data_IF_012077302110
#
_entry.id   IF_012077302110
#
_cell.length_a   1.000
_cell.length_b   1.000
_cell.length_c   1.000
_cell.angle_alpha   90.00
_cell.angle_beta   90.00
_cell.angle_gamma   90.00
#
_symmetry.space_group_name_H-M   'P 1'
#
loop_
_entity.id
_entity.type
_entity.pdbx_description
1 polymer ?
#
# COMPACT_ATOMS: atom_id res chain seq x y z
N UNK A 1 5.77 -20.34 6.26
CA UNK A 1 5.77 -19.60 6.06
C UNK A 1 5.31 -19.13 5.64
N UNK A 2 6.32 -18.46 5.08
CA UNK A 2 5.88 -17.29 4.50
C UNK A 2 6.03 -17.83 3.32
N UNK A 3 6.50 -18.34 2.72
CA UNK A 3 6.84 -18.24 1.55
C UNK A 3 5.26 -18.49 1.43
N UNK A 4 4.83 -18.16 1.56
CA UNK A 4 3.29 -18.38 1.03
C UNK A 4 3.44 -17.61 -0.13
N UNK A 5 3.02 -17.96 -1.05
CA UNK A 5 3.21 -17.05 -2.61
C UNK A 5 1.39 -16.80 -2.73
N UNK A 6 1.68 -15.55 -3.24
CA UNK A 6 0.99 -14.90 -3.38
C UNK A 6 0.22 -15.69 -4.44
N UNK A 7 -1.59 -15.83 -4.40
CA UNK A 7 -2.79 -15.83 -5.27
C UNK A 7 -2.17 -15.37 -6.88
N UNK A 8 -2.24 -16.66 -7.24
CA UNK A 8 -1.52 -15.61 -9.13
C UNK A 8 -2.75 -14.99 -9.92
N UNK A 9 -4.15 -14.95 -9.52
CA UNK A 9 -4.91 -14.38 -9.86
C UNK A 9 -4.48 -12.77 -9.16
N UNK A 10 -4.37 -12.65 -8.17
CA UNK A 10 -4.12 -11.42 -7.87
C UNK A 10 -2.93 -10.26 -8.27
N UNK A 11 -1.88 -11.42 -7.92
CA UNK A 11 -0.69 -11.13 -8.61
C UNK A 11 -1.00 -10.40 -10.68
N UNK A 12 -1.43 -11.27 -11.07
CA UNK A 12 -1.78 -10.51 -12.59
C UNK A 12 -2.72 -9.50 -12.83
N UNK A 13 -3.45 -9.54 -11.87
CA UNK A 13 -4.69 -8.34 -11.77
C UNK A 13 -3.31 -6.87 -11.34
N UNK A 14 -2.93 -6.93 -10.08
CA UNK A 14 -1.82 -5.95 -9.64
C UNK A 14 -0.90 -5.71 -10.66
N UNK A 15 -0.40 -6.94 -11.80
CA UNK A 15 0.69 -6.31 -12.44
C UNK A 15 0.17 -5.82 -13.92
N UNK A 16 -1.38 -6.38 -14.09
CA UNK A 16 -1.93 -5.44 -15.21
C UNK A 16 -2.41 -3.98 -15.29
N UNK A 17 -2.97 -3.92 -13.37
CA UNK A 17 -2.90 -2.68 -12.80
C UNK A 17 -2.09 -1.44 -13.27
N UNK A 18 -0.98 -1.98 -12.82
CA UNK A 18 0.45 -1.43 -12.48
C UNK A 18 1.23 -0.85 -14.18
N UNK A 19 1.39 -2.00 -14.82
CA UNK A 19 1.44 -1.85 -16.17
C UNK A 19 0.73 -1.29 -17.47
N UNK A 20 -0.80 -0.68 -16.99
CA UNK A 20 -1.69 0.15 -17.44
C UNK A 20 -1.76 1.25 -17.31
N UNK A 21 -0.73 1.89 -15.83
CA UNK A 21 -0.96 3.18 -15.09
C UNK A 21 -2.07 3.66 -14.57
N UNK A 22 -2.88 2.34 -14.33
CA UNK A 22 -4.02 2.77 -13.65
C UNK A 22 -3.49 3.14 -12.10
N UNK A 23 -4.11 3.84 -11.23
CA UNK A 23 -3.84 3.62 -9.96
C UNK A 23 -3.84 2.89 -8.78
N UNK A 24 -3.57 2.79 -7.74
CA UNK A 24 -3.77 1.04 -7.06
C UNK A 24 -3.53 1.84 -5.47
N UNK A 25 -5.11 1.59 -5.13
CA UNK A 25 -5.18 1.94 -3.84
C UNK A 25 -5.04 0.83 -2.93
N UNK A 26 -4.06 1.07 -1.41
CA UNK A 26 -4.44 -0.23 -0.65
C UNK A 26 -4.51 0.10 0.84
N UNK A 27 -4.92 -0.65 1.89
CA UNK A 27 -4.85 -0.14 3.23
C UNK A 27 -4.65 -1.36 3.72
N UNK A 28 -4.31 -1.74 5.08
CA UNK A 28 -4.47 -2.27 6.08
C UNK A 28 -3.12 -2.61 5.88
N UNK A 29 -3.42 -4.13 5.74
CA UNK A 29 -2.17 -5.06 5.22
C UNK A 29 -1.65 -5.25 3.76
N UNK A 30 -2.66 -4.89 3.16
CA UNK A 30 -2.88 -5.07 1.55
C UNK A 30 -1.50 -4.69 1.16
N UNK A 31 -1.02 -3.14 1.47
CA UNK A 31 0.59 -2.91 0.64
C UNK A 31 1.38 -4.01 1.01
N UNK A 32 1.50 -5.05 1.43
CA UNK A 32 2.94 -6.17 1.61
C UNK A 32 2.36 -6.96 0.57
N UNK A 33 1.12 -7.22 0.11
CA UNK A 33 0.74 -7.70 -0.70
C UNK A 33 1.49 -7.12 -1.95
N UNK A 34 0.81 -5.69 -2.38
CA UNK A 34 1.64 -4.94 -3.36
C UNK A 34 3.03 -4.76 -3.30
N UNK A 35 3.71 -4.77 -1.94
CA UNK A 35 4.88 -4.74 -2.28
C UNK A 35 5.82 -5.98 -2.89
N UNK A 36 5.08 -6.84 -2.58
CA UNK A 36 5.86 -8.47 -2.84
C UNK A 36 5.71 -8.15 -4.43
N UNK A 37 4.56 -8.03 -4.79
CA UNK A 37 4.62 -8.19 -5.99
C UNK A 37 5.46 -7.02 -7.19
N UNK A 38 4.87 -5.78 -7.05
CA UNK A 38 5.61 -4.48 -7.54
C UNK A 38 7.27 -4.03 -6.70
N UNK A 39 7.58 -4.70 -5.83
CA UNK A 39 8.85 -4.40 -5.39
C UNK A 39 10.28 -4.04 -6.05
N UNK A 40 9.99 -4.64 -7.00
CA UNK A 40 11.68 -4.56 -7.93
C UNK A 40 11.88 -3.43 -8.28
N UNK A 41 10.24 -2.59 -8.48
CA UNK A 41 10.39 -0.71 -9.22
C UNK A 41 10.24 -0.03 -8.05
N UNK A 42 10.44 -0.57 -6.88
CA UNK A 42 10.95 0.46 -5.59
C UNK A 42 9.57 1.30 -5.15
N UNK A 43 8.47 0.52 -5.49
CA UNK A 43 7.26 1.43 -4.89
C UNK A 43 7.48 1.78 -3.47
N UNK A 44 6.75 3.08 -3.14
CA UNK A 44 6.61 3.63 -2.22
C UNK A 44 5.37 2.99 -0.87
N UNK A 45 5.57 2.53 -0.09
CA UNK A 45 4.73 1.68 0.80
C UNK A 45 4.21 2.23 2.34
N UNK A 46 2.86 2.53 2.60
CA UNK A 46 2.82 2.24 4.29
C UNK A 46 2.28 0.70 4.78
N UNK A 47 2.73 0.47 5.95
CA UNK A 47 1.27 -0.31 6.43
C UNK A 47 1.30 0.35 8.01
N UNK A 48 1.91 1.74 8.57
CA UNK A 48 2.44 2.08 9.57
C UNK A 48 3.66 2.48 9.95
N UNK A 49 3.77 2.09 11.77
CA UNK A 49 5.01 2.26 11.98
C UNK A 49 5.79 1.55 12.53
N UNK A 50 5.53 0.09 12.61
CA UNK A 50 6.28 -0.86 12.92
C UNK A 50 7.42 -1.49 12.14
N UNK A 51 8.58 -1.07 12.89
CA UNK A 51 9.55 -1.35 11.76
C UNK A 51 10.09 -2.54 11.76
N UNK A 52 9.58 -3.87 12.10
CA UNK A 52 9.87 -5.26 11.73
C UNK A 52 9.17 -5.02 10.31
N UNK A 53 7.90 -4.42 10.33
CA UNK A 53 6.89 -4.99 8.76
C UNK A 53 7.45 -4.07 8.21
N UNK A 54 8.23 -2.52 8.39
CA UNK A 54 8.59 -2.25 7.58
C UNK A 54 10.30 -2.57 6.79
N UNK A 55 10.54 -3.15 7.88
CA UNK A 55 12.12 -3.66 6.86
C UNK A 55 12.09 -4.85 5.95
N UNK A 56 10.93 -5.79 6.85
CA UNK A 56 9.94 -6.81 5.37
C UNK A 56 9.88 -6.28 4.42
N UNK A 57 9.03 -4.99 4.48
CA UNK A 57 8.67 -4.43 2.74
C UNK A 57 10.33 -3.95 2.07
N UNK A 58 11.29 -3.97 2.73
CA UNK A 58 12.29 -3.09 2.30
C UNK A 58 13.20 -4.15 1.29
N UNK A 59 13.04 -5.66 2.30
CA UNK A 59 13.83 -6.45 1.80
C UNK A 59 13.15 -7.40 0.59
N UNK A 60 12.06 -6.78 0.25
CA UNK A 60 11.15 -7.17 -0.88
C UNK A 60 11.57 -6.52 -2.06
N UNK A 61 12.41 -5.22 -1.70
CA UNK A 61 12.93 -4.18 -2.91
C UNK A 61 11.76 -2.41 -2.97
N UNK A 62 10.83 -2.72 -1.92
CA UNK A 62 10.28 -1.41 -1.91
C UNK A 62 10.85 -0.45 -0.64
N UNK A 63 10.08 0.54 -1.05
CA UNK A 63 10.32 2.01 0.14
C UNK A 63 9.50 1.99 1.24
N UNK A 64 9.60 1.72 2.74
CA UNK A 64 8.85 1.75 3.44
C UNK A 64 8.42 3.46 3.99
N UNK A 65 7.22 3.80 3.96
CA UNK A 65 7.54 5.43 4.81
C UNK A 65 6.46 4.91 5.62
N UNK A 66 7.11 5.32 7.21
CA UNK A 66 6.26 5.43 8.33
C UNK A 66 5.38 6.60 8.14
N UNK A 67 4.06 5.73 8.62
CA UNK A 67 2.69 6.85 8.25
C UNK A 67 1.89 6.43 9.80
N UNK A 68 1.36 7.60 10.31
CA UNK A 68 0.63 7.50 11.07
C UNK A 68 -0.94 7.17 10.95
N UNK A 69 -2.32 6.94 11.49
CA UNK A 69 -3.40 6.59 11.41
C UNK A 69 -4.03 6.85 9.81
N UNK A 70 -3.97 8.42 10.34
CA UNK A 70 -5.06 9.18 9.13
C UNK A 70 -3.93 9.77 7.72
N UNK A 71 -2.64 9.17 7.99
CA UNK A 71 -1.56 10.09 6.73
C UNK A 71 -1.91 8.48 5.69
N UNK A 72 -1.65 9.14 4.69
CA UNK A 72 -1.27 8.28 2.96
C UNK A 72 0.04 8.53 2.95
N UNK A 73 0.04 7.35 1.83
CA UNK A 73 1.34 7.30 1.41
C UNK A 73 1.36 7.11 -0.02
N UNK A 74 1.46 8.86 -1.12
CA UNK A 74 1.18 8.55 -2.08
C UNK A 74 2.57 8.56 -2.83
N UNK A 75 3.12 7.74 -3.69
CA UNK A 75 3.88 7.38 -4.66
C UNK A 75 3.26 7.66 -6.24
N UNK A 76 3.52 8.88 -6.50
CA UNK A 76 2.89 9.73 -7.42
C UNK A 76 3.46 9.04 -8.88
N UNK A 77 4.58 8.79 -8.96
CA UNK A 77 5.63 8.29 -10.42
C UNK A 77 5.11 6.72 -10.39
N UNK A 78 5.11 5.72 -9.40
CA UNK A 78 4.25 4.35 -9.48
C UNK A 78 2.54 4.34 -9.87
N UNK A 79 1.67 5.53 -8.98
CA UNK A 79 0.86 5.31 -9.27
C UNK A 79 -0.62 4.83 -7.98
N UNK A 80 0.99 4.40 -6.50
CA UNK A 80 0.18 3.67 -5.72
C UNK A 80 0.10 4.61 -4.46
N UNK A 81 -1.40 4.32 -3.97
CA UNK A 81 -1.95 5.23 -2.43
C UNK A 81 -2.04 4.22 -1.80
N UNK A 82 -1.57 4.17 -0.73
CA UNK A 82 -1.03 3.19 0.73
C UNK A 82 -1.79 3.85 2.13
N UNK A 83 -2.61 3.71 2.94
CA UNK A 83 -2.67 3.75 4.41
C UNK A 83 -2.48 2.81 5.34
N UNK A 84 -2.29 2.97 6.34
CA UNK A 84 -2.61 2.01 7.65
C UNK A 84 -3.33 2.14 8.32
N UNK A 85 -4.57 2.96 7.81
CA UNK A 85 -5.88 3.11 8.50
C UNK A 85 -6.11 2.06 10.02
N UNK A 86 -5.93 0.52 9.28
CA UNK A 86 -7.05 -0.23 9.25
C UNK A 86 -5.64 -0.63 10.73
N UNK A 87 -4.57 -1.06 10.58
CA UNK A 87 -3.38 -1.35 11.44
C UNK A 87 -3.01 -0.46 12.77
N UNK A 88 -3.47 1.18 12.67
CA UNK A 88 -3.29 1.54 13.76
C UNK A 88 -4.64 1.97 13.89
N UNK A 89 -5.58 2.58 13.61
CA UNK A 89 -7.08 2.63 14.05
C UNK A 89 -7.52 1.85 14.85
N UNK A 90 -8.22 2.95 16.01
CA UNK A 90 -8.84 1.97 17.15
C UNK A 90 -9.99 2.34 17.38
N UNK A 91 -11.08 2.89 15.99
CA UNK A 91 -12.48 2.87 16.18
C UNK A 91 -13.06 3.18 14.88
N UNK A 92 -14.04 2.66 14.14
CA UNK A 92 -14.83 2.38 12.97
C UNK A 92 -14.69 4.26 12.48
N UNK A 93 -14.31 5.36 13.03
CA UNK A 93 -14.25 6.52 12.95
C UNK A 93 -13.22 6.75 12.15
N UNK A 94 -12.43 6.43 12.99
CA UNK A 94 -10.64 6.32 12.73
C UNK A 94 -10.79 5.78 11.44
N UNK A 95 -11.25 4.14 11.04
CA UNK A 95 -11.20 3.72 9.86
C UNK A 95 -11.71 4.33 8.80
N UNK A 96 -12.77 4.97 8.94
CA UNK A 96 -13.24 5.67 7.78
C UNK A 96 -12.92 7.04 6.92
N UNK A 97 -12.05 7.42 8.40
CA UNK A 97 -11.40 8.97 7.86
C UNK A 97 -9.89 8.27 7.54
N UNK A 98 -9.48 7.39 7.50
CA UNK A 98 -8.13 7.30 7.20
C UNK A 98 -8.72 6.52 5.53
N UNK A 99 -9.76 5.62 5.45
CA UNK A 99 -10.17 5.40 3.90
C UNK A 99 -10.36 6.21 3.20
N UNK A 100 -11.19 7.60 3.91
CA UNK A 100 -11.86 8.52 2.77
C UNK A 100 -10.38 9.59 2.42
N UNK A 101 -9.48 9.64 3.31
CA UNK A 101 -8.31 10.53 2.87
C UNK A 101 -7.48 9.45 1.97
N UNK A 102 -7.19 8.09 2.00
CA UNK A 102 -7.05 7.10 0.66
C UNK A 102 -7.18 7.52 -0.46
N UNK A 103 -8.83 7.48 -0.50
CA UNK A 103 -9.95 7.70 -1.75
C UNK A 103 -9.59 8.79 -2.24
N UNK A 104 -9.71 9.98 -1.43
CA UNK A 104 -9.11 11.43 -2.20
C UNK A 104 -7.70 11.61 -2.37
N UNK A 105 -7.08 10.85 -2.21
CA UNK A 105 -6.06 11.05 -2.67
C UNK A 105 -5.35 9.92 -4.18
N UNK A 106 -6.45 9.07 -4.18
CA UNK A 106 -6.60 8.26 -5.19
C UNK A 106 -7.19 9.59 -6.36
N UNK A 107 -7.99 9.92 -5.82
CA UNK A 107 -8.80 10.62 -7.03
C UNK A 107 -7.95 11.92 -7.73
N UNK A 108 -7.08 12.65 -6.75
CA UNK A 108 -6.25 13.45 -7.24
C UNK A 108 -5.13 12.85 -7.96
N UNK A 109 -4.39 12.07 -7.91
CA UNK A 109 -4.00 11.48 -9.07
C UNK A 109 -4.42 10.74 -10.12
N UNK A 110 -5.78 10.79 -10.59
CA UNK A 110 -6.60 10.34 -11.81
C UNK A 110 -6.82 11.33 -11.77
N UNK A 111 -7.01 13.01 -11.63
CA UNK A 111 -7.40 13.84 -12.64
C UNK A 111 -5.46 14.26 -12.72
#
# INVERSE_FOLDING_TARGET
MYKRQINKEVEKAIRAAYENGLVIGAMCIAPVVIARVLGKHKIAVTIGTDPAIGAGIEKMGAVHEPKGMLDVCVDEDNKIVTTPAYMLGKTIKDIRRGTQNLIDEIINLID
#
